data_IF_537947072321
#
_entry.id   IF_537947072321
#
_cell.length_a   1.000
_cell.length_b   1.000
_cell.length_c   1.000
_cell.angle_alpha   90.00
_cell.angle_beta   90.00
_cell.angle_gamma   90.00
#
_symmetry.space_group_name_H-M   'P 1'
#
loop_
_entity.id
_entity.type
_entity.pdbx_description
1 polymer ?
#
# COMPACT_ATOMS: atom_id res chain seq x y z
N UNK A 1 -15.68 6.17 1.51
CA UNK A 1 -14.74 5.38 1.14
C UNK A 1 -15.32 3.70 1.95
N UNK A 2 -15.45 3.27 2.87
CA UNK A 2 -16.75 2.33 3.49
C UNK A 2 -17.94 2.54 3.53
N UNK A 3 -19.01 1.57 2.82
CA UNK A 3 -20.44 2.10 2.65
C UNK A 3 -20.74 0.88 3.45
N UNK A 4 -22.51 0.40 3.50
CA UNK A 4 -22.65 -0.66 4.34
C UNK A 4 -23.28 -1.86 3.46
N UNK A 5 -22.84 -3.08 3.72
CA UNK A 5 -22.85 -4.26 2.92
C UNK A 5 -21.34 -4.21 1.54
N UNK A 6 -20.06 -3.67 1.75
CA UNK A 6 -18.83 -3.49 1.38
C UNK A 6 -18.37 -5.16 1.80
N UNK A 7 -17.81 -5.55 0.68
CA UNK A 7 -16.95 -6.48 0.69
C UNK A 7 -15.48 -6.07 0.47
N UNK A 8 -14.68 -6.33 1.07
CA UNK A 8 -12.65 -5.62 1.33
C UNK A 8 -12.30 -6.08 1.32
N UNK A 9 -11.32 -6.25 0.16
CA UNK A 9 -9.86 -7.03 -0.15
C UNK A 9 -8.92 -6.57 0.64
N UNK A 10 -8.05 -7.02 1.54
CA UNK A 10 -7.00 -6.15 2.36
C UNK A 10 -5.40 -6.76 1.73
N UNK A 11 -5.24 -6.02 1.17
CA UNK A 11 -3.63 -6.19 0.55
C UNK A 11 -2.52 -6.23 1.81
N UNK A 12 -2.18 -7.30 2.00
CA UNK A 12 -0.88 -7.91 2.94
C UNK A 12 0.47 -7.69 2.74
N UNK A 13 1.09 -6.87 3.10
CA UNK A 13 2.49 -7.55 2.58
C UNK A 13 3.60 -8.08 3.62
N UNK A 14 3.04 -8.15 4.71
CA UNK A 14 3.98 -8.27 5.54
C UNK A 14 4.60 -7.40 6.44
N UNK A 15 4.52 -5.83 5.80
CA UNK A 15 5.26 -4.53 6.43
C UNK A 15 4.21 -3.94 7.59
N UNK A 16 5.18 -3.51 7.99
CA UNK A 16 4.11 -2.25 9.20
C UNK A 16 2.65 -1.61 8.42
N UNK A 17 2.92 -1.20 7.74
CA UNK A 17 1.55 -0.67 7.45
C UNK A 17 0.68 -1.02 7.00
N UNK A 18 0.41 -2.31 6.30
CA UNK A 18 -0.62 -3.62 5.81
C UNK A 18 -1.04 -3.79 7.28
N UNK A 19 -0.16 -4.21 7.83
CA UNK A 19 -0.42 -5.27 9.58
C UNK A 19 -1.46 -3.32 10.29
N UNK A 20 -0.66 -2.28 10.10
CA UNK A 20 -1.58 -1.17 11.01
C UNK A 20 -2.85 -0.90 10.08
N UNK A 21 -3.45 -1.50 9.25
CA UNK A 21 -4.25 -0.99 7.74
C UNK A 21 -5.53 -2.38 8.59
N UNK A 22 -4.97 -3.15 8.39
CA UNK A 22 -5.69 -4.61 8.63
C UNK A 22 -6.45 -4.46 10.07
N UNK A 23 -5.16 -4.18 11.12
CA UNK A 23 -6.00 -3.99 12.50
C UNK A 23 -6.73 -2.57 12.83
N UNK A 24 -6.74 -1.25 11.94
CA UNK A 24 -7.15 -0.23 11.75
C UNK A 24 -8.38 -0.55 11.41
N UNK A 25 -8.57 -1.24 10.39
CA UNK A 25 -9.99 -1.68 9.74
C UNK A 25 -10.93 -2.42 10.55
N UNK A 26 -10.29 -3.43 11.58
CA UNK A 26 -10.94 -4.52 12.12
C UNK A 26 -11.60 -3.43 13.24
N UNK A 27 -10.86 -2.58 14.23
CA UNK A 27 -11.11 -1.91 15.28
C UNK A 27 -12.32 -0.77 14.49
N UNK A 28 -12.11 -0.11 13.40
CA UNK A 28 -12.92 0.32 12.80
C UNK A 28 -14.77 -0.58 12.54
N UNK A 29 -14.02 -1.30 12.21
CA UNK A 29 -15.55 -2.42 11.93
C UNK A 29 -16.64 -2.73 13.32
N UNK A 30 -15.70 -2.61 14.43
CA UNK A 30 -16.27 -2.98 15.62
C UNK A 30 -16.93 -1.89 16.55
N UNK A 31 -16.80 -0.73 15.90
CA UNK A 31 -17.27 0.63 16.45
C UNK A 31 -17.93 1.32 15.23
N UNK A 32 -18.34 0.91 14.17
CA UNK A 32 -18.86 1.55 13.26
C UNK A 32 -20.36 0.85 13.10
N UNK A 33 -21.30 1.62 12.84
CA UNK A 33 -22.83 1.66 12.45
C UNK A 33 -23.14 0.69 11.17
N UNK A 34 -21.59 1.06 9.96
CA UNK A 34 -21.54 0.47 8.91
C UNK A 34 -20.88 -1.10 8.94
N UNK A 35 -21.88 -1.59 8.49
CA UNK A 35 -21.24 -3.43 8.47
C UNK A 35 -20.32 -3.73 7.17
N UNK A 36 -19.41 -4.37 7.00
CA UNK A 36 -18.60 -4.67 6.02
C UNK A 36 -17.79 -5.73 6.43
N UNK A 37 -17.35 -6.52 5.46
CA UNK A 37 -16.26 -7.97 5.49
C UNK A 37 -14.86 -7.50 5.03
N UNK A 38 -14.32 -8.48 5.76
CA UNK A 38 -12.78 -7.65 5.82
C UNK A 38 -11.67 -9.41 5.00
N UNK A 39 -11.08 -8.98 4.13
CA UNK A 39 -10.44 -10.53 3.02
C UNK A 39 -9.19 -10.14 3.05
N UNK A 40 -8.21 -10.26 4.09
CA UNK A 40 -6.94 -10.06 3.96
C UNK A 40 -6.28 -11.13 3.49
N UNK A 41 -5.28 -10.74 2.61
CA UNK A 41 -4.84 -11.08 1.02
C UNK A 41 -3.32 -11.00 1.04
N UNK A 42 -2.24 -12.17 1.08
CA UNK A 42 -1.30 -11.85 0.74
C UNK A 42 -0.62 -13.08 -0.22
N UNK A 43 0.06 -11.87 -1.32
CA UNK A 43 0.45 -12.63 -2.45
C UNK A 43 2.15 -12.29 -2.08
N UNK A 44 2.59 -13.62 -2.05
CA UNK A 44 3.85 -13.99 -2.15
C UNK A 44 4.77 -13.89 -2.87
N UNK A 45 5.71 -13.39 -3.37
CA UNK A 45 6.61 -12.86 -4.69
C UNK A 45 7.62 -13.93 -4.90
N UNK A 46 7.37 -15.08 -3.84
CA UNK A 46 8.21 -16.33 -4.67
C UNK A 46 9.85 -16.14 -4.09
N UNK A 47 10.01 -15.16 -3.32
CA UNK A 47 11.74 -15.56 -2.88
C UNK A 47 11.92 -16.22 -1.85
N UNK A 48 11.21 -17.19 -1.39
CA UNK A 48 11.11 -17.92 0.23
C UNK A 48 11.01 -17.12 1.49
N UNK A 49 11.59 -17.91 2.61
CA UNK A 49 10.82 -17.06 3.90
C UNK A 49 9.75 -17.11 4.53
N UNK A 50 9.72 -18.02 5.61
CA UNK A 50 8.22 -18.49 5.91
C UNK A 50 7.72 -16.74 6.66
N UNK A 51 7.16 -15.97 5.85
CA UNK A 51 6.24 -14.70 6.54
C UNK A 51 4.80 -15.40 6.39
N UNK A 52 4.37 -16.42 5.82
CA UNK A 52 2.95 -16.30 6.03
C UNK A 52 2.50 -16.86 7.04
N UNK A 53 3.26 -17.73 8.15
CA UNK A 53 3.16 -18.35 9.76
C UNK A 53 2.71 -16.95 10.48
N UNK A 54 3.75 -15.98 10.13
CA UNK A 54 3.45 -14.80 11.22
C UNK A 54 2.44 -14.51 11.01
N UNK A 55 2.14 -13.92 9.76
CA UNK A 55 0.82 -13.65 9.15
C UNK A 55 -0.47 -14.15 9.19
N UNK A 56 -0.37 -14.91 8.96
CA UNK A 56 -1.53 -15.99 9.76
C UNK A 56 -2.18 -15.91 11.20
N UNK A 57 -1.09 -16.07 11.76
CA UNK A 57 -1.52 -16.10 13.36
C UNK A 57 -2.49 -14.64 13.62
N UNK A 58 -1.64 -13.96 13.18
CA UNK A 58 -1.76 -11.95 13.43
C UNK A 58 -3.42 -11.91 12.52
N UNK A 59 -3.31 -12.30 11.31
CA UNK A 59 -4.73 -12.58 11.19
C UNK A 59 -5.80 -13.13 12.26
N UNK A 60 -5.82 -14.19 12.72
CA UNK A 60 -6.57 -15.20 13.33
C UNK A 60 -6.40 -14.75 14.73
N UNK A 61 -5.51 -13.56 15.38
CA UNK A 61 -5.75 -13.15 16.37
C UNK A 61 -6.64 -11.72 16.11
N UNK A 62 -6.58 -11.66 15.10
CA UNK A 62 -8.04 -10.44 14.90
C UNK A 62 -9.27 -11.30 14.07
N UNK A 63 -9.63 -12.48 14.46
CA UNK A 63 -10.42 -12.84 14.33
C UNK A 63 -10.83 -12.97 12.62
N UNK A 64 -9.54 -13.08 11.64
CA UNK A 64 -10.02 -13.06 10.48
C UNK A 64 -9.12 -14.41 9.99
N UNK A 65 -9.53 -15.08 8.82
CA UNK A 65 -8.72 -16.08 7.87
C UNK A 65 -7.72 -15.55 6.85
N UNK A 66 -6.34 -15.63 6.93
CA UNK A 66 -5.97 -15.02 5.27
C UNK A 66 -5.65 -15.77 4.57
N UNK A 67 -5.79 -15.55 3.38
CA UNK A 67 -5.69 -15.89 2.15
C UNK A 67 -3.97 -15.79 1.48
N UNK A 68 -3.39 -16.97 1.11
CA UNK A 68 -2.05 -16.88 1.11
C UNK A 68 -2.28 -17.19 -0.67
N UNK A 69 -1.43 -16.46 -1.69
CA UNK A 69 -1.10 -17.01 -2.90
C UNK A 69 0.18 -16.86 -2.89
N UNK A 70 0.72 -18.06 -3.37
CA UNK A 70 2.06 -18.42 -3.69
C UNK A 70 1.77 -18.24 -5.13
N UNK A 71 3.23 -17.34 -5.21
CA UNK A 71 3.48 -17.17 -6.59
C UNK A 71 4.87 -17.44 -7.18
N UNK A 72 5.54 -16.92 -8.37
CA UNK A 72 6.51 -16.37 -8.68
C UNK A 72 7.32 -15.33 -9.32
N UNK A 73 6.36 -14.30 -9.20
CA UNK A 73 6.33 -12.74 -9.11
C UNK A 73 7.67 -12.22 -9.12
N UNK A 74 8.32 -12.60 -8.21
CA UNK A 74 9.39 -11.67 -7.64
C UNK A 74 10.77 -12.26 -8.23
N UNK A 75 10.39 -13.77 -8.49
CA UNK A 75 12.14 -14.34 -9.47
C UNK A 75 11.77 -14.01 -10.53
N UNK A 76 10.22 -13.78 -11.34
CA UNK A 76 10.05 -13.50 -12.91
C UNK A 76 10.89 -12.08 -12.86
N UNK A 77 10.61 -11.52 -11.73
CA UNK A 77 10.85 -9.78 -12.00
C UNK A 77 12.51 -9.68 -11.92
N UNK A 78 13.02 -10.49 -11.02
CA UNK A 78 14.66 -10.68 -11.51
C UNK A 78 15.57 -11.88 -12.86
N UNK A 79 14.57 -12.01 -12.84
CA UNK A 79 15.53 -13.37 -14.50
C UNK A 79 15.67 -12.27 -15.59
N UNK A 80 16.63 -13.33 -16.05
CA UNK A 80 17.24 -12.16 -17.10
C UNK A 80 16.59 -12.22 -18.34
N UNK A 81 15.58 -12.90 -18.46
CA UNK A 81 14.51 -12.24 -19.30
C UNK A 81 13.71 -10.98 -19.19
N UNK A 82 13.50 -10.95 -18.02
CA UNK A 82 12.74 -9.37 -17.63
C UNK A 82 13.96 -8.55 -17.84
N UNK A 83 12.79 -7.30 -19.14
CA UNK A 83 14.19 -6.35 -19.61
C UNK A 83 13.17 -4.73 -19.19
N UNK A 84 12.20 -5.35 -18.18
CA UNK A 84 11.69 -4.40 -17.11
C UNK A 84 12.49 -3.86 -15.66
N UNK A 85 12.07 -2.76 -15.15
CA UNK A 85 12.67 -2.91 -13.87
C UNK A 85 11.96 -3.62 -13.05
N UNK A 86 12.56 -4.68 -12.40
CA UNK A 86 11.78 -5.70 -11.24
C UNK A 86 10.99 -5.48 -10.44
N UNK A 87 10.97 -4.23 -10.02
CA UNK A 87 9.99 -3.66 -8.75
C UNK A 87 8.72 -3.66 -9.13
N UNK A 88 8.89 -3.05 -10.86
CA UNK A 88 7.29 -2.64 -11.54
C UNK A 88 7.07 -3.94 -12.13
N UNK A 89 7.18 -5.39 -12.35
CA UNK A 89 7.06 -5.90 -12.91
C UNK A 89 6.11 -7.05 -11.80
N UNK A 90 6.95 -6.99 -10.38
CA UNK A 90 6.91 -7.69 -9.30
C UNK A 90 5.19 -7.30 -9.04
N UNK A 91 5.13 -5.80 -8.69
CA UNK A 91 4.26 -5.02 -8.49
C UNK A 91 3.04 -5.11 -9.22
N UNK A 92 3.24 -4.48 -10.35
CA UNK A 92 2.14 -4.58 -11.21
C UNK A 92 1.59 -6.30 -11.87
N UNK A 93 2.34 -7.91 -11.80
CA UNK A 93 1.83 -8.93 -11.43
C UNK A 93 1.23 -9.23 -9.81
N UNK A 94 1.69 -8.94 -9.54
CA UNK A 94 0.52 -8.70 -7.35
C UNK A 94 -0.33 -8.48 -7.87
N UNK A 95 -0.11 -6.73 -8.24
CA UNK A 95 -1.70 -6.15 -8.33
C UNK A 95 -2.80 -6.64 -9.37
N UNK A 96 -1.89 -7.08 -10.36
CA UNK A 96 -3.16 -8.29 -11.04
C UNK A 96 -3.94 -9.08 -10.39
N UNK A 97 -2.84 -9.76 -9.76
CA UNK A 97 -3.37 -11.44 -9.23
C UNK A 97 -4.17 -10.49 -8.07
N UNK A 98 -4.32 -9.57 -7.00
CA UNK A 98 -5.25 -8.77 -5.89
C UNK A 98 -6.43 -8.65 -6.52
N UNK A 99 -6.36 -7.88 -8.29
CA UNK A 99 -7.96 -7.70 -8.57
C UNK A 99 -8.51 -9.18 -9.15
N UNK A 100 -7.73 -10.10 -9.43
CA UNK A 100 -8.57 -11.75 -9.88
C UNK A 100 -9.14 -12.06 -8.59
N UNK A 101 -8.70 -12.31 -6.77
CA UNK A 101 -9.08 -12.62 -6.42
C UNK A 101 -10.25 -11.60 -5.46
N UNK A 102 -10.06 -10.25 -5.62
CA UNK A 102 -11.34 -9.28 -5.39
C UNK A 102 -12.47 -9.97 -6.04
N UNK A 103 -12.13 -10.33 -7.55
CA UNK A 103 -13.40 -10.88 -8.30
C UNK A 103 -13.99 -12.35 -8.02
N UNK A 104 -12.44 -12.91 -7.39
CA UNK A 104 -12.68 -14.41 -7.08
C UNK A 104 -13.83 -14.30 -5.62
N UNK A 105 -13.32 -12.97 -5.10
CA UNK A 105 -14.27 -13.20 -3.23
C UNK A 105 -15.47 -12.02 -3.66
N UNK A 106 -15.79 -11.88 -4.89
CA UNK A 106 -17.07 -11.02 -4.85
C UNK A 106 -16.80 -9.57 -4.49
N UNK A 107 -15.52 -9.10 -3.79
CA UNK A 107 -14.59 -7.80 -3.18
C UNK A 107 -14.72 -6.55 -4.70
N UNK A 108 -15.40 -5.53 -4.31
CA UNK A 108 -15.70 -4.81 -5.07
C UNK A 108 -14.85 -3.09 -4.54
N UNK A 109 -14.25 -3.62 -3.39
CA UNK A 109 -12.86 -2.30 -2.97
C UNK A 109 -11.62 -3.49 -2.53
N UNK A 110 -10.35 -2.16 -2.65
CA UNK A 110 -9.08 -3.61 -2.21
C UNK A 110 -8.58 -2.19 -1.32
N UNK A 111 -8.52 -2.62 -0.41
CA UNK A 111 -7.54 -2.12 0.15
C UNK A 111 -6.23 -2.02 0.50
N UNK A 112 -5.30 -0.59 0.67
CA UNK A 112 -3.75 -1.01 0.37
C UNK A 112 -3.18 -0.21 1.44
N UNK A 113 -2.32 -0.24 2.59
CA UNK A 113 -1.66 0.43 3.49
C UNK A 113 -0.61 1.68 2.72
N UNK A 114 -1.24 1.93 1.68
CA UNK A 114 -0.29 3.57 1.25
C UNK A 114 -1.12 4.41 2.32
N UNK A 115 0.01 5.40 2.43
CA UNK A 115 -0.09 6.10 3.67
C UNK A 115 0.42 7.66 2.87
N UNK A 116 0.44 8.71 3.89
CA UNK A 116 0.67 9.99 3.49
C UNK A 116 2.35 10.25 2.96
N UNK A 117 3.29 9.87 3.22
CA UNK A 117 4.40 9.65 2.81
C UNK A 117 4.75 9.10 1.49
N UNK A 118 3.71 7.85 1.16
CA UNK A 118 3.56 7.46 -0.42
C UNK A 118 3.03 8.15 -1.08
N UNK A 119 2.04 8.99 -0.95
CA UNK A 119 1.70 9.61 -1.70
C UNK A 119 2.33 10.92 -2.01
N UNK A 120 2.91 11.35 -0.86
CA UNK A 120 4.37 13.08 -1.42
C UNK A 120 5.52 11.89 -2.19
N UNK A 121 6.10 11.07 -1.79
CA UNK A 121 7.10 10.40 -2.74
C UNK A 121 6.69 9.53 -3.88
N UNK A 122 5.26 9.50 -4.36
CA UNK A 122 4.59 8.68 -5.65
C UNK A 122 4.60 10.29 -6.78
N UNK A 123 4.22 11.32 -5.89
CA UNK A 123 4.05 12.94 -6.47
C UNK A 123 5.52 12.94 -7.14
N UNK A 124 6.62 12.88 -6.30
CA UNK A 124 8.29 13.24 -6.60
C UNK A 124 8.34 12.33 -7.79
N UNK A 125 8.17 11.38 -7.40
CA UNK A 125 8.65 9.84 -8.56
C UNK A 125 7.90 10.32 -10.27
N UNK A 126 6.37 10.55 -9.89
CA UNK A 126 5.85 10.93 -11.27
C UNK A 126 6.33 12.47 -11.92
N UNK A 127 6.98 13.64 -10.69
CA UNK A 127 7.42 15.00 -11.12
C UNK A 127 8.93 14.40 -12.39
N UNK A 128 9.69 13.75 -11.56
CA UNK A 128 10.64 13.70 -11.83
C UNK A 128 11.27 12.67 -12.77
N UNK A 129 10.12 11.57 -12.78
CA UNK A 129 10.83 10.63 -13.82
C UNK A 129 9.81 10.20 -14.56
N UNK A 130 8.49 10.83 -14.60
CA UNK A 130 7.14 10.60 -15.81
C UNK A 130 6.69 12.11 -16.53
N UNK A 131 7.07 12.81 -15.91
CA UNK A 131 6.46 14.04 -16.34
C UNK A 131 5.50 14.74 -16.12
N UNK A 132 4.85 13.88 -14.89
CA UNK A 132 3.54 14.01 -14.57
C UNK A 132 3.11 14.52 -13.18
N UNK A 133 2.10 15.44 -13.08
CA UNK A 133 1.91 15.85 -11.72
C UNK A 133 0.54 14.87 -11.28
N UNK A 134 0.97 13.93 -10.95
CA UNK A 134 0.09 13.03 -10.52
C UNK A 134 0.80 12.12 -9.06
N UNK A 135 -0.49 11.43 -8.28
CA UNK A 135 -0.13 10.64 -6.97
C UNK A 135 -1.16 9.85 -6.86
N UNK A 136 -1.46 9.59 -6.03
CA UNK A 136 -2.40 8.28 -5.26
C UNK A 136 -3.02 9.13 -4.54
N UNK A 137 -4.56 9.37 -4.97
CA UNK A 137 -5.87 9.16 -4.63
C UNK A 137 -6.26 8.04 -3.50
N UNK A 138 -6.73 9.16 -2.36
CA UNK A 138 -7.59 8.28 -1.02
C UNK A 138 -8.45 7.03 -1.59
N UNK A 139 -9.10 7.65 -2.51
CA UNK A 139 -10.43 6.50 -3.37
C UNK A 139 -9.70 7.09 -4.93
N UNK A 140 -9.44 5.24 -5.10
CA UNK A 140 -9.46 5.33 -6.89
C UNK A 140 -10.49 4.64 -7.92
N UNK A 141 -11.22 4.88 -8.17
CA UNK A 141 -11.98 3.86 -9.01
C UNK A 141 -11.33 3.16 -10.33
N UNK A 142 -11.28 2.11 -11.10
CA UNK A 142 -10.74 1.60 -11.87
C UNK A 142 -11.65 0.68 -12.63
N UNK A 143 -11.56 0.48 -13.96
CA UNK A 143 -12.50 -0.35 -14.72
C UNK A 143 -13.57 0.07 -14.99
N UNK A 144 -13.76 1.35 -15.01
CA UNK A 144 -14.57 2.39 -15.41
C UNK A 144 -15.87 2.30 -13.87
N UNK A 145 -15.02 2.06 -12.63
CA UNK A 145 -15.92 1.36 -11.57
C UNK A 145 -16.06 0.37 -10.74
N UNK A 146 -15.69 -0.65 -11.77
CA UNK A 146 -15.89 -1.98 -11.49
C UNK A 146 -15.49 -2.07 -9.92
N UNK A 147 -14.63 -1.75 -9.80
CA UNK A 147 -13.18 -1.70 -8.74
C UNK A 147 -12.60 -0.87 -8.16
N UNK A 148 -12.45 -0.44 -6.91
CA UNK A 148 -12.12 0.76 -6.17
C UNK A 148 -10.67 0.52 -5.34
N UNK A 149 -9.41 0.94 -5.53
CA UNK A 149 -8.26 0.75 -4.80
C UNK A 149 -8.78 1.92 -3.53
N UNK A 150 -9.17 1.75 -1.93
CA UNK A 150 -9.39 2.48 -0.79
C UNK A 150 -7.89 2.11 -0.12
N UNK A 151 -7.56 3.79 0.48
CA UNK A 151 -5.86 3.83 1.33
C UNK A 151 -6.61 4.88 2.46
N UNK A 152 -7.19 4.28 3.16
CA UNK A 152 -7.54 4.14 4.69
C UNK A 152 -6.55 5.13 4.94
N UNK A 153 -4.89 5.00 5.22
CA UNK A 153 -3.97 5.37 5.96
C UNK A 153 -3.63 6.53 4.81
N UNK A 154 -4.05 6.89 3.99
CA UNK A 154 -4.10 8.06 2.87
C UNK A 154 -3.29 9.85 3.84
N UNK A 155 -3.70 9.62 5.13
CA UNK A 155 -3.82 10.92 5.96
C UNK A 155 -2.61 10.85 6.88
N UNK A 156 -2.49 9.43 7.38
CA UNK A 156 -1.65 9.04 8.56
C UNK A 156 -0.26 9.34 7.90
N UNK A 157 0.51 9.91 8.85
CA UNK A 157 2.48 9.94 8.58
C UNK A 157 2.87 8.71 8.76
N UNK A 158 3.88 8.57 7.93
CA UNK A 158 5.13 7.22 8.15
C UNK A 158 5.41 6.81 9.77
N UNK A 159 5.88 8.03 10.59
CA UNK A 159 6.42 7.63 12.09
C UNK A 159 5.41 7.50 12.95
N UNK A 160 3.85 8.18 12.52
CA UNK A 160 2.95 7.77 13.44
C UNK A 160 2.31 6.11 13.57
N UNK A 161 2.07 5.74 12.03
CA UNK A 161 2.51 3.85 11.70
C UNK A 161 3.31 3.24 12.62
N UNK A 162 4.79 3.93 12.26
CA UNK A 162 5.58 2.80 12.72
C UNK A 162 5.69 3.63 14.46
N UNK A 163 5.27 4.03 15.06
CA UNK A 163 5.37 3.92 16.44
C UNK A 163 3.81 2.76 16.79
N UNK A 164 2.70 3.22 16.47
CA UNK A 164 1.70 2.51 16.30
C UNK A 164 2.12 0.74 16.71
N UNK A 165 2.70 0.29 15.10
CA UNK A 165 3.23 -0.99 15.00
C UNK A 165 4.34 -1.47 16.00
N UNK A 166 5.04 -1.09 16.38
CA UNK A 166 5.67 -0.80 17.53
C UNK A 166 5.26 -1.12 19.14
N UNK A 167 3.93 -0.37 19.20
CA UNK A 167 3.30 0.06 20.60
C UNK A 167 2.61 -1.41 21.13
N UNK A 168 1.54 -1.98 19.88
CA UNK A 168 0.84 -3.27 19.37
C UNK A 168 1.63 -4.12 19.28
N UNK A 169 3.29 -4.69 18.75
CA UNK A 169 3.39 -5.56 18.77
C UNK A 169 3.70 -6.23 17.24
N UNK A 170 3.39 -5.47 16.76
CA UNK A 170 2.98 -6.69 15.00
C UNK A 170 4.11 -6.87 14.81
N UNK A 171 3.97 -8.25 14.12
CA UNK A 171 5.07 -8.89 13.67
C UNK A 171 6.08 -8.26 12.59
N UNK A 172 7.19 -8.05 12.83
CA UNK A 172 8.68 -7.93 11.56
C UNK A 172 8.70 -8.58 10.92
N UNK A 173 8.22 -8.38 9.45
CA UNK A 173 8.34 -9.27 8.44
C UNK A 173 9.97 -8.97 7.52
N UNK A 174 10.65 -9.52 7.43
CA UNK A 174 11.90 -9.33 6.64
C UNK A 174 11.38 -9.29 5.13
N UNK A 175 11.22 -7.99 4.31
CA UNK A 175 11.59 -8.31 2.83
C UNK A 175 12.25 -8.88 2.52
N UNK A 176 12.31 -10.18 1.65
CA UNK A 176 13.74 -11.04 1.25
C UNK A 176 13.85 -10.47 -0.52
N UNK A 177 13.42 -9.69 -0.75
CA UNK A 177 13.83 -8.90 -2.13
C UNK A 177 14.90 -8.23 -2.04
N UNK A 178 15.89 -8.83 -3.21
CA UNK A 178 17.18 -7.76 -3.47
C UNK A 178 17.56 -6.93 -3.58
N UNK A 179 15.95 -6.10 -4.56
CA UNK A 179 16.40 -5.04 -4.93
C UNK A 179 15.11 -3.83 -4.02
N UNK A 180 15.05 -4.32 -2.26
CA UNK A 180 14.51 -3.94 -1.23
C UNK A 180 15.26 -2.52 -0.83
N UNK A 181 16.63 -2.05 -1.11
CA UNK A 181 17.71 -0.79 -0.62
C UNK A 181 17.49 0.08 -1.59
N UNK A 182 17.49 -0.58 -3.06
CA UNK A 182 18.27 0.58 -3.79
C UNK A 182 17.36 0.78 -5.25
N UNK A 183 15.97 1.47 -4.76
CA UNK A 183 15.08 2.13 -5.69
C UNK A 183 15.23 3.46 -6.68
N UNK A 184 14.04 4.28 -6.92
CA UNK A 184 14.48 5.54 -7.43
C UNK A 184 13.15 6.17 -6.34
N UNK A 185 12.46 5.43 -5.57
CA UNK A 185 11.84 5.71 -4.65
C UNK A 185 12.83 5.41 -3.14
N UNK A 186 14.03 5.01 -2.92
CA UNK A 186 14.65 5.83 -1.74
C UNK A 186 15.27 6.64 -2.37
N UNK A 187 16.02 6.92 -3.15
CA UNK A 187 16.83 8.38 -3.68
C UNK A 187 15.47 9.38 -3.88
N UNK A 188 13.97 9.86 -4.14
CA UNK A 188 13.02 10.35 -3.69
C UNK A 188 12.74 10.86 -2.36
N UNK A 189 12.63 9.75 -1.39
CA UNK A 189 12.48 9.77 0.13
C UNK A 189 13.74 10.57 1.04
N UNK A 190 14.98 9.96 0.50
CA UNK A 190 16.11 10.96 0.74
C UNK A 190 16.42 12.20 0.69
N UNK A 191 15.78 13.20 -0.68
CA UNK A 191 15.72 13.92 -0.90
C UNK A 191 14.32 14.77 0.09
N UNK A 192 13.40 14.17 -0.02
CA UNK A 192 12.27 14.89 1.09
C UNK A 192 13.09 15.07 2.64
N UNK A 193 13.37 13.89 2.75
CA UNK A 193 13.83 13.97 4.61
C UNK A 193 14.93 14.87 4.36
N UNK A 194 16.09 15.33 3.54
CA UNK A 194 16.72 16.78 3.62
C UNK A 194 15.72 17.98 3.53
N UNK A 195 15.15 18.20 3.01
CA UNK A 195 13.78 19.30 2.90
C UNK A 195 13.08 19.10 3.90
N UNK A 196 12.39 18.46 4.78
CA UNK A 196 12.13 17.93 5.79
C UNK A 196 12.54 18.82 6.83
N UNK A 197 13.90 17.80 7.20
CA UNK A 197 14.96 18.44 7.99
C UNK A 197 15.01 20.07 8.09
N UNK A 198 15.19 20.71 7.01
CA UNK A 198 15.20 22.50 7.07
C UNK A 198 13.55 22.46 7.18
N UNK A 199 12.67 22.58 7.51
CA UNK A 199 11.55 22.95 7.73
C UNK A 199 10.59 22.01 8.02
N UNK A 200 9.61 21.53 9.40
CA UNK A 200 8.70 20.83 9.07
C UNK A 200 7.98 20.72 8.75
N UNK A 201 6.94 22.32 7.98
CA UNK A 201 6.01 22.58 7.65
C UNK A 201 5.96 22.18 5.97
N UNK A 202 6.79 21.65 4.98
CA UNK A 202 7.32 21.32 4.11
C UNK A 202 6.69 20.27 3.61
N UNK A 203 6.60 19.33 4.53
CA UNK A 203 5.64 18.06 3.84
C UNK A 203 3.87 17.85 4.22
N UNK A 204 4.07 18.83 5.11
CA UNK A 204 2.19 19.37 4.81
C UNK A 204 1.91 20.44 3.70
N UNK A 205 2.97 21.54 3.24
CA UNK A 205 2.63 21.87 2.25
C UNK A 205 2.64 21.30 0.80
N UNK A 206 3.89 20.33 0.81
CA UNK A 206 3.77 19.38 -0.49
C UNK A 206 2.08 18.56 -0.40
N UNK A 207 1.68 18.25 0.71
CA UNK A 207 0.87 17.20 1.11
C UNK A 207 -0.53 18.07 0.12
N UNK A 208 -0.65 19.07 0.70
CA UNK A 208 -1.75 20.08 0.55
C UNK A 208 -1.82 20.52 -1.21
N UNK A 209 -0.50 20.95 -1.53
CA UNK A 209 -0.38 21.03 -3.17
C UNK A 209 -1.58 20.35 -3.89
N UNK A 210 -1.37 18.73 -3.92
CA UNK A 210 -2.33 17.52 -4.79
C UNK A 210 -3.26 18.12 -4.65
N UNK A 211 -4.12 19.02 -3.92
CA UNK A 211 -5.55 19.40 -3.77
C UNK A 211 -5.49 21.25 -3.99
N UNK A 212 -4.72 21.77 -4.42
CA UNK A 212 -4.86 23.41 -4.42
C UNK A 212 -3.69 23.49 -5.65
N UNK A 213 -3.97 23.19 -6.69
CA UNK A 213 -3.57 23.32 -7.54
C UNK A 213 -4.55 24.74 -8.96
N UNK A 214 -3.33 25.19 -9.11
CA UNK A 214 -3.89 26.79 -10.13
C UNK A 214 -3.53 26.63 -11.50
N UNK A 215 -4.56 26.00 -12.33
CA UNK A 215 -4.72 25.36 -13.22
C UNK A 215 -3.65 26.82 -14.30
N UNK A 216 -4.31 28.09 -14.29
CA UNK A 216 -3.94 29.45 -14.90
C UNK A 216 -2.44 29.88 -14.20
N UNK A 217 -1.60 29.13 -13.89
CA UNK A 217 -0.11 29.35 -13.48
C UNK A 217 0.70 27.59 -14.18
N UNK A 218 -0.43 26.76 -14.66
CA UNK A 218 0.26 25.92 -15.63
C UNK A 218 0.60 26.17 -16.74
N UNK A 219 1.73 25.38 -17.68
CA UNK A 219 1.75 25.69 -19.03
C UNK A 219 0.62 24.76 -19.41
#
# INVERSE_FOLDING_TARGET
MIEDGDRILVGISGGKDSLTLLWSLVDKRARSPVRFDLFPVYVDPGFGGDISDPLDRFCRALGLSLRTEMTDYGLRGHSEENRENPCFLCSRLRRKRLFEIADELDCRKIALGHHKDDIIETLFLNICYAGEISSMAPVQPLFKGLFSIIRPLAFAEEDLIRRFSREKGFPEATNPCPSSDRTKRSEIKDLLNRLYRGNRKVKGNIFRALSRLKPDYLL
#
